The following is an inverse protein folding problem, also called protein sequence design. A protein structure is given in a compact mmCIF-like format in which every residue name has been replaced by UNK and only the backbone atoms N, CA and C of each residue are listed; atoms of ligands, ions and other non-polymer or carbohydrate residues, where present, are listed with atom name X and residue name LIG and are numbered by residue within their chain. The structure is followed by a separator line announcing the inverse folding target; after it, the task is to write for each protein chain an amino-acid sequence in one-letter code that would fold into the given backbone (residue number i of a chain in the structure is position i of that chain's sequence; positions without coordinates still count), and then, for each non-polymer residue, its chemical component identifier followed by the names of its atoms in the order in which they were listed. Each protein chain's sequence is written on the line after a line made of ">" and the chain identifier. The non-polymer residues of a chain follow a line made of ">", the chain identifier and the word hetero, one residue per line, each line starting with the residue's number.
data_IF_803122738876
#
_entry.id   IF_803122738876
#
_cell.length_a   1.000
_cell.length_b   1.000
_cell.length_c   1.000
_cell.angle_alpha   90.00
_cell.angle_beta   90.00
_cell.angle_gamma   90.00
#
_symmetry.space_group_name_H-M   'P 1'
#
loop_
_entity.id
_entity.type
_entity.pdbx_description
1 polymer ?
#
# COMPACT_ATOMS: atom_id res chain seq x y z
N UNK A 1 -10.58 -16.01 9.67
CA UNK A 1 -9.63 -15.42 8.66
C UNK A 1 -8.64 -14.63 7.96
N UNK A 2 -8.16 -14.22 7.14
CA UNK A 2 -7.10 -14.70 6.25
C UNK A 2 -6.34 -12.54 6.51
N UNK A 3 -5.27 -12.70 7.04
CA UNK A 3 -4.67 -11.81 7.23
C UNK A 3 -3.35 -11.35 6.01
N UNK A 4 -3.52 -10.45 5.70
CA UNK A 4 -2.07 -9.84 4.93
C UNK A 4 -1.22 -9.50 5.48
N UNK A 5 0.18 -9.34 5.64
CA UNK A 5 1.54 -9.09 6.48
C UNK A 5 2.64 -8.86 5.46
N UNK A 6 3.33 -7.87 5.86
CA UNK A 6 4.57 -7.69 5.41
C UNK A 6 5.64 -8.26 5.73
N UNK A 7 6.61 -9.26 5.04
CA UNK A 7 7.59 -9.33 5.67
C UNK A 7 8.46 -8.71 6.01
N UNK A 8 9.07 -8.83 7.34
CA UNK A 8 9.82 -7.77 7.84
C UNK A 8 11.69 -8.54 7.61
N UNK A 9 11.57 -10.05 7.64
CA UNK A 9 13.16 -10.46 8.26
C UNK A 9 12.67 -11.98 8.78
N UNK A 10 13.75 -13.06 7.73
CA UNK A 10 13.55 -14.30 8.10
C UNK A 10 14.92 -14.44 8.62
N UNK A 11 14.48 -15.13 9.63
CA UNK A 11 16.15 -15.23 10.68
C UNK A 11 16.31 -16.88 10.62
N UNK A 12 17.83 -17.21 10.33
CA UNK A 12 17.90 -18.89 10.25
C UNK A 12 18.08 -19.13 11.70
N UNK A 13 17.54 -19.87 12.78
CA UNK A 13 17.83 -20.66 14.02
C UNK A 13 18.04 -22.22 13.96
N UNK A 14 18.82 -22.86 15.25
CA UNK A 14 18.61 -24.12 15.19
C UNK A 14 17.69 -24.80 15.02
N UNK A 15 16.21 -24.15 15.52
CA UNK A 15 14.77 -25.37 15.21
C UNK A 15 14.48 -24.80 14.23
N UNK A 16 15.20 -24.02 12.86
CA UNK A 16 14.53 -23.63 11.79
C UNK A 16 13.99 -22.23 11.40
N UNK A 17 13.71 -21.90 10.23
CA UNK A 17 13.44 -20.46 9.94
C UNK A 17 12.32 -20.05 10.67
N UNK A 18 12.64 -18.62 11.22
CA UNK A 18 11.56 -17.78 11.88
C UNK A 18 11.51 -16.35 11.00
N UNK A 19 9.89 -16.18 10.29
CA UNK A 19 9.09 -15.50 9.59
C UNK A 19 8.68 -14.68 10.64
N UNK A 20 9.78 -12.81 10.51
CA UNK A 20 9.03 -11.79 11.38
C UNK A 20 8.30 -11.07 10.14
N UNK A 21 7.26 -10.86 10.80
CA UNK A 21 6.06 -9.94 10.04
C UNK A 21 5.35 -9.02 10.63
N UNK A 22 5.02 -8.34 9.56
CA UNK A 22 4.40 -6.50 10.43
C UNK A 22 3.68 -5.97 9.50
N UNK A 23 2.59 -5.44 10.48
CA UNK A 23 1.02 -4.90 10.23
C UNK A 23 1.01 -2.99 10.03
N UNK A 24 2.11 -2.92 10.86
CA UNK A 24 2.56 -1.50 10.77
C UNK A 24 3.47 -1.07 9.85
N UNK A 25 4.50 -1.64 9.05
CA UNK A 25 5.35 -1.59 8.29
C UNK A 25 4.69 -0.81 7.02
N UNK A 26 5.09 1.02 6.70
CA UNK A 26 4.67 1.64 5.61
C UNK A 26 4.67 0.47 4.10
N UNK A 27 5.52 -0.24 4.26
CA UNK A 27 5.92 -1.17 2.88
C UNK A 27 4.83 -2.22 2.91
N UNK A 28 3.93 -2.46 3.78
CA UNK A 28 2.52 -3.30 3.66
C UNK A 28 1.40 -1.99 2.47
N UNK A 29 1.36 -1.13 2.86
CA UNK A 29 0.45 0.26 2.38
C UNK A 29 0.76 0.24 0.99
N UNK A 30 2.25 0.28 0.50
CA UNK A 30 2.99 0.01 -0.82
C UNK A 30 2.41 -1.00 -1.45
N UNK A 31 2.55 -2.22 -0.95
CA UNK A 31 2.32 -3.72 -1.51
C UNK A 31 1.14 -3.61 -1.48
N UNK A 32 0.15 -3.28 -0.77
CA UNK A 32 -1.92 -3.10 -1.31
C UNK A 32 -2.06 -2.30 -1.88
N UNK A 33 -1.28 -1.09 -2.43
CA UNK A 33 -1.78 -0.24 -3.50
C UNK A 33 -0.95 -1.04 -4.87
N UNK A 34 0.30 -1.57 -4.63
CA UNK A 34 0.44 -2.24 -5.98
C UNK A 34 -0.14 -3.36 -6.42
N UNK A 35 -1.38 -4.01 -5.44
CA UNK A 35 -1.93 -5.05 -5.80
C UNK A 35 -3.35 -4.93 -5.84
N UNK A 36 -4.05 -3.73 -6.03
CA UNK A 36 -4.79 -3.26 -5.97
C UNK A 36 -4.96 -2.39 -7.34
N UNK A 37 -3.95 -1.75 -7.80
CA UNK A 37 -4.15 -0.52 -8.31
C UNK A 37 -3.17 -0.80 -9.55
N UNK A 38 -3.36 -1.25 -10.76
CA UNK A 38 -3.10 -1.67 -11.75
C UNK A 38 -1.88 -0.62 -12.40
N UNK A 39 -2.18 0.37 -12.74
CA UNK A 39 -1.34 1.40 -12.85
C UNK A 39 0.09 1.66 -12.36
N UNK A 40 -0.28 1.09 -11.13
CA UNK A 40 1.12 1.74 -10.31
C UNK A 40 1.94 0.01 -10.47
N UNK A 41 1.07 -0.96 -10.62
CA UNK A 41 2.07 -2.47 -10.95
C UNK A 41 2.48 -2.42 -12.22
N UNK A 42 2.09 -1.71 -13.58
CA UNK A 42 2.37 -1.76 -14.32
C UNK A 42 3.59 -0.18 -14.36
N UNK A 43 3.76 0.58 -13.58
CA UNK A 43 4.92 1.27 -13.89
C UNK A 43 4.36 2.47 -14.19
N UNK A 44 2.78 2.88 -14.22
CA UNK A 44 2.56 3.78 -14.57
C UNK A 44 2.36 4.92 -13.78
N UNK A 45 2.21 4.58 -12.71
CA UNK A 45 1.98 5.60 -11.52
C UNK A 45 2.91 5.13 -10.73
N UNK A 46 3.62 6.06 -10.20
CA UNK A 46 5.05 5.87 -8.78
C UNK A 46 4.70 6.20 -7.55
N UNK A 47 4.75 5.09 -6.60
CA UNK A 47 4.21 5.79 -5.23
C UNK A 47 5.74 6.50 -4.75
N UNK A 48 5.94 8.11 -4.44
CA UNK A 48 6.93 8.98 -4.17
C UNK A 48 7.09 8.86 -2.72
N UNK A 49 6.00 8.71 -2.21
CA UNK A 49 6.16 8.91 -0.48
C UNK A 49 5.29 8.37 0.27
N UNK A 50 5.36 7.51 1.10
CA UNK A 50 4.59 7.42 2.30
C UNK A 50 4.44 7.58 3.63
N UNK A 51 3.94 8.48 4.27
CA UNK A 51 4.08 8.98 5.45
C UNK A 51 2.61 8.02 6.21
N UNK A 52 2.96 7.09 7.16
CA UNK A 52 2.08 6.29 8.02
C UNK A 52 2.00 6.28 9.48
N UNK A 53 0.63 6.82 9.93
CA UNK A 53 0.66 6.23 11.43
C UNK A 53 -0.28 5.11 11.10
N UNK A 54 0.05 3.60 11.26
CA UNK A 54 -0.33 2.37 11.48
C UNK A 54 -1.96 2.73 11.83
N UNK A 55 -2.77 2.16 11.59
CA UNK A 55 -4.42 1.64 12.58
C UNK A 55 -5.22 3.55 12.42
N UNK A 56 -4.61 4.33 12.27
CA UNK A 56 -5.39 5.75 11.95
C UNK A 56 -5.48 6.42 10.82
N UNK A 57 -3.91 7.02 10.53
CA UNK A 57 -4.02 8.03 8.87
C UNK A 57 -2.63 7.62 8.56
N UNK A 58 -2.74 7.45 7.19
CA UNK A 58 -1.89 7.58 6.40
C UNK A 58 -1.60 8.40 4.84
N UNK A 59 -0.73 9.12 4.71
CA UNK A 59 -0.56 9.99 3.50
C UNK A 59 0.46 9.48 2.13
N UNK A 60 -0.45 8.73 0.77
CA UNK A 60 0.47 8.44 -0.38
C UNK A 60 0.80 9.91 -1.30
N UNK A 61 2.14 9.56 -1.67
CA UNK A 61 2.46 11.09 -2.65
C UNK A 61 2.33 9.82 -4.17
N UNK A 62 1.69 10.01 -4.85
CA UNK A 62 1.82 9.88 -5.87
C UNK A 62 2.19 10.26 -7.19
N UNK A 63 2.58 9.81 -8.49
CA UNK A 63 3.66 10.80 -9.76
C UNK A 63 2.48 9.91 -10.95
N UNK A 64 2.00 10.31 -11.74
CA UNK A 64 2.12 9.58 -13.11
C UNK A 64 3.46 9.85 -14.01
N UNK A 65 3.90 8.06 -14.03
CA UNK A 65 4.93 8.17 -15.13
C UNK A 65 4.76 8.32 -16.81
N UNK A 66 3.52 7.79 -17.08
CA UNK A 66 2.82 8.27 -18.26
C UNK A 66 1.73 9.41 -18.62
N UNK A 67 1.85 9.71 -20.00
CA UNK A 67 1.61 11.16 -20.31
C UNK A 67 -0.08 10.53 -20.27
N UNK A 68 -0.92 11.69 -19.85
CA UNK A 68 -2.67 10.96 -19.53
C UNK A 68 -3.29 10.21 -18.67
N UNK A 69 -2.48 9.80 -17.84
CA UNK A 69 -2.75 9.21 -16.62
C UNK A 69 -2.75 10.13 -15.66
N UNK A 70 -4.07 9.96 -14.71
CA UNK A 70 -4.36 10.78 -13.63
C UNK A 70 -3.69 9.77 -12.31
N UNK A 71 -2.59 10.04 -11.58
CA UNK A 71 -2.18 9.14 -10.19
C UNK A 71 -3.05 8.95 -9.50
N UNK A 72 -3.81 10.56 -9.15
CA UNK A 72 -4.82 10.23 -7.92
C UNK A 72 -6.13 9.32 -8.19
N UNK A 73 -6.40 9.40 -9.40
CA UNK A 73 -7.48 8.57 -10.34
C UNK A 73 -7.40 7.18 -10.35
N UNK A 74 -6.28 7.02 -10.33
CA UNK A 74 -5.94 5.52 -10.53
C UNK A 74 -6.13 4.86 -8.96
N UNK A 75 -5.37 5.33 -8.13
CA UNK A 75 -5.39 5.01 -6.95
C UNK A 75 -6.94 4.53 -6.20
N UNK A 76 -7.26 6.29 -6.75
CA UNK A 76 -8.90 6.02 -6.00
C UNK A 76 -9.79 4.96 -6.41
N UNK A 77 -9.90 5.17 -7.90
CA UNK A 77 -10.72 4.39 -8.49
C UNK A 77 -12.77 4.46 -8.90
N UNK A 78 -12.98 3.91 -9.01
CA UNK A 78 -14.56 4.91 -9.29
C UNK A 78 -14.84 4.77 -7.74
N UNK A 79 -15.57 5.77 -7.34
CA UNK A 79 -16.57 6.20 -6.58
C UNK A 79 -15.22 6.04 -4.99
N UNK A 80 -13.73 6.36 -5.16
CA UNK A 80 -12.83 5.37 -4.08
C UNK A 80 -12.84 4.09 -3.82
N UNK A 81 -13.72 2.89 -4.98
CA UNK A 81 -13.38 1.73 -4.21
C UNK A 81 -12.36 1.14 -3.94
N UNK A 82 -11.31 1.38 -5.00
CA UNK A 82 -9.69 0.92 -4.80
C UNK A 82 -9.39 1.29 -3.69
N UNK A 83 -9.54 2.74 -3.08
CA UNK A 83 -8.75 3.29 -1.67
C UNK A 83 -9.55 2.27 -0.95
N UNK A 84 -11.19 2.28 -0.83
CA UNK A 84 -11.77 1.59 0.22
C UNK A 84 -11.57 -0.07 0.25
N UNK A 85 -11.48 -0.41 -0.54
CA UNK A 85 -10.54 -1.88 -0.26
C UNK A 85 -9.52 -1.90 0.61
N UNK A 86 -8.55 -0.77 0.28
CA UNK A 86 -7.23 -0.84 1.20
C UNK A 86 -7.67 -0.45 2.60
N UNK A 87 -8.39 0.53 3.03
CA UNK A 87 -8.74 0.93 4.04
C UNK A 87 -9.09 -0.46 5.11
N UNK A 88 -10.41 -1.23 3.78
CA UNK A 88 -10.93 -2.18 5.09
C UNK A 88 -10.14 -3.39 5.43
N UNK A 89 -8.50 -3.53 4.44
CA UNK A 89 -7.67 -4.58 4.77
C UNK A 89 -6.92 -3.96 5.95
N UNK A 90 -6.64 -2.25 6.13
CA UNK A 90 -6.07 -1.56 7.35
C UNK A 90 -6.52 -1.51 8.79
N UNK A 91 -7.98 -2.21 8.93
CA UNK A 91 -8.70 -2.45 9.89
C UNK A 91 -9.18 -0.68 9.96
N UNK A 92 -9.70 0.04 8.87
CA UNK A 92 -10.29 1.71 8.48
C UNK A 92 -8.66 2.23 8.88
N UNK A 93 -7.95 2.36 8.58
CA UNK A 93 -6.78 3.34 8.46
C UNK A 93 -7.36 3.95 7.35
N UNK A 94 -7.61 5.48 8.06
CA UNK A 94 -7.43 6.71 6.70
C UNK A 94 -6.67 6.47 5.70
N UNK A 95 -6.84 6.69 4.32
CA UNK A 95 -5.74 7.13 4.00
C UNK A 95 -6.25 8.11 2.65
N UNK A 96 -4.87 8.98 2.97
CA UNK A 96 -5.23 9.90 1.28
C UNK A 96 -4.31 10.10 0.47
N UNK A 97 -4.49 10.25 -0.29
CA UNK A 97 -3.58 10.01 -1.55
C UNK A 97 -3.53 11.63 -2.09
N UNK A 98 -2.75 11.84 -2.80
CA UNK A 98 -2.10 13.19 -2.89
C UNK A 98 -1.13 13.08 -3.93
N UNK A 99 -1.04 14.40 -5.05
CA UNK A 99 0.06 13.73 -6.18
C UNK A 99 1.14 14.68 -5.90
N UNK A 100 1.84 14.06 -6.46
CA UNK A 100 3.21 14.69 -5.74
C UNK A 100 3.58 16.05 -6.40
#
# INVERSE_FOLDING_TARGET
>A
DKIRVYVLEVRRTNRGPQIFVSRNHRNLLRRLLELEVPEIYNGQVDIKSIAREAGQRSKVAVMALQPGVDPVGACVGMRGVRIQSIVRELNDEKIDVIEW
#
